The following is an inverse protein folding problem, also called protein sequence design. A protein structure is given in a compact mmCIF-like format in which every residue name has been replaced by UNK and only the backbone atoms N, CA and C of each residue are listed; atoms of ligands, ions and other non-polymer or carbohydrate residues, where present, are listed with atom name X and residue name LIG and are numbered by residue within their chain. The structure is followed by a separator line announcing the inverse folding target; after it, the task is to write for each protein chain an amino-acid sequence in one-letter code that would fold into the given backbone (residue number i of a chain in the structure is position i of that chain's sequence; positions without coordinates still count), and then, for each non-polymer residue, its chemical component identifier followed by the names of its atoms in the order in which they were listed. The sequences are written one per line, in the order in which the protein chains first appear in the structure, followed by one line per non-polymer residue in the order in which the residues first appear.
data_IF_964911787437
#
_entry.id   IF_964911787437
#
_cell.length_a   1.000
_cell.length_b   1.000
_cell.length_c   1.000
_cell.angle_alpha   90.00
_cell.angle_beta   90.00
_cell.angle_gamma   90.00
#
_symmetry.space_group_name_H-M   'P 1'
#
loop_
_entity.id
_entity.type
_entity.pdbx_description
1 polymer ?
#
# COMPACT_ATOMS: atom_id res chain seq x y z
N UNK A 1 0.53 18.27 -23.37
CA UNK A 1 2.49 17.56 -23.04
C UNK A 1 2.34 17.50 -21.58
N UNK A 2 2.46 15.81 -21.11
CA UNK A 2 2.51 15.61 -19.64
C UNK A 2 4.29 16.07 -19.54
N UNK A 3 3.63 16.72 -18.09
CA UNK A 3 4.85 17.55 -17.09
C UNK A 3 5.71 15.95 -17.06
N UNK A 4 6.52 15.21 -17.37
CA UNK A 4 6.99 14.34 -16.98
C UNK A 4 8.13 14.64 -16.50
N UNK A 5 7.99 14.13 -14.78
CA UNK A 5 8.98 14.60 -14.06
C UNK A 5 10.35 13.33 -14.26
N UNK A 6 11.35 14.45 -14.42
CA UNK A 6 12.50 13.04 -14.56
C UNK A 6 13.61 13.48 -13.86
N UNK A 7 14.43 12.26 -13.40
CA UNK A 7 15.85 12.62 -12.67
C UNK A 7 16.75 13.64 -13.02
N UNK A 8 17.12 14.65 -12.21
CA UNK A 8 18.11 15.20 -12.76
C UNK A 8 19.39 15.38 -12.02
N UNK A 9 19.64 14.60 -10.74
CA UNK A 9 20.71 13.99 -10.04
C UNK A 9 20.76 13.30 -8.91
N UNK A 10 21.69 12.38 -8.67
CA UNK A 10 21.73 11.47 -7.76
C UNK A 10 22.83 11.28 -6.76
N UNK A 11 22.34 11.27 -5.70
CA UNK A 11 23.62 11.34 -4.57
C UNK A 11 23.58 10.51 -3.37
N UNK A 12 24.12 8.89 -3.52
CA UNK A 12 23.62 7.93 -2.74
C UNK A 12 21.90 7.82 -2.50
N UNK A 13 21.68 7.80 -1.64
CA UNK A 13 20.26 6.97 -1.55
C UNK A 13 19.02 8.24 -2.18
N UNK A 14 19.86 9.53 -2.06
CA UNK A 14 18.77 10.88 -2.16
C UNK A 14 18.85 11.19 -3.94
N UNK A 15 17.67 11.51 -4.70
CA UNK A 15 17.58 11.66 -5.84
C UNK A 15 16.83 12.99 -6.09
N UNK A 16 17.30 13.97 -6.78
CA UNK A 16 16.61 14.74 -7.13
C UNK A 16 15.91 15.09 -8.80
N UNK A 17 14.67 15.28 -8.92
CA UNK A 17 14.20 15.66 -9.79
C UNK A 17 13.46 16.75 -9.94
N UNK A 18 13.48 17.63 -11.52
CA UNK A 18 13.40 18.91 -11.52
C UNK A 18 12.16 19.10 -12.87
N UNK A 19 11.46 19.98 -12.72
CA UNK A 19 10.22 20.38 -12.92
C UNK A 19 9.11 20.70 -12.02
N UNK A 20 8.16 21.83 -12.93
CA UNK A 20 7.07 21.82 -12.11
C UNK A 20 6.51 20.54 -11.59
N UNK A 21 6.10 20.46 -9.83
CA UNK A 21 5.78 19.28 -9.82
C UNK A 21 4.63 19.48 -8.93
N UNK A 22 3.19 18.78 -8.75
CA UNK A 22 2.06 19.07 -7.86
C UNK A 22 2.27 17.84 -7.04
N UNK A 23 3.50 17.08 -6.89
CA UNK A 23 4.49 16.20 -5.48
C UNK A 23 3.70 17.25 -3.99
N UNK A 24 3.46 16.00 -3.60
CA UNK A 24 3.52 16.66 -2.09
C UNK A 24 4.80 15.87 -1.12
N UNK A 25 4.70 16.63 0.11
CA UNK A 25 5.59 16.30 0.88
C UNK A 25 5.64 15.25 1.49
N UNK A 26 6.41 14.01 1.85
CA UNK A 26 5.96 12.55 2.40
C UNK A 26 5.07 11.79 0.87
N UNK A 27 5.05 12.21 0.18
CA UNK A 27 4.32 11.57 -0.97
C UNK A 27 5.03 10.00 -1.64
N UNK A 28 4.69 8.99 -1.81
CA UNK A 28 5.35 7.60 -1.82
C UNK A 28 5.38 8.04 -3.41
N UNK A 29 6.80 7.93 -4.06
CA UNK A 29 6.96 7.35 -5.75
C UNK A 29 7.82 6.42 -5.84
N UNK A 30 7.58 6.15 -7.23
CA UNK A 30 8.64 5.44 -8.21
C UNK A 30 9.60 6.23 -9.02
N UNK A 31 11.08 5.40 -8.92
CA UNK A 31 12.19 5.95 -8.93
C UNK A 31 12.43 5.24 -10.61
N UNK A 32 13.05 5.96 -11.73
CA UNK A 32 13.23 5.17 -13.10
C UNK A 32 12.43 4.20 -13.21
N UNK A 33 13.14 3.24 -14.41
CA UNK A 33 12.96 2.09 -14.85
C UNK A 33 12.36 0.89 -14.28
N UNK A 34 13.46 0.71 -12.84
CA UNK A 34 13.23 -0.16 -11.80
C UNK A 34 12.05 0.04 -10.67
N UNK A 35 11.39 0.78 -10.89
CA UNK A 35 10.45 1.38 -10.14
C UNK A 35 10.82 1.19 -8.63
N UNK A 36 11.64 1.88 -8.47
CA UNK A 36 12.44 1.86 -6.81
C UNK A 36 11.54 2.64 -6.25
N UNK A 37 11.21 2.02 -5.18
CA UNK A 37 10.59 3.01 -4.26
C UNK A 37 10.86 3.93 -3.26
N UNK A 38 10.47 5.08 -3.10
CA UNK A 38 11.19 6.41 -2.93
C UNK A 38 9.99 7.38 -1.71
N UNK A 39 10.59 8.26 -1.41
CA UNK A 39 9.46 9.15 -0.66
C UNK A 39 10.08 10.34 -0.71
N UNK A 40 9.34 11.73 -0.69
CA UNK A 40 9.70 12.96 -0.94
C UNK A 40 9.68 13.48 0.30
N UNK A 41 11.00 14.17 0.17
CA UNK A 41 11.54 14.80 1.81
C UNK A 41 11.76 16.34 1.25
N UNK A 42 11.85 16.35 0.43
CA UNK A 42 12.22 18.49 0.17
C UNK A 42 11.04 18.66 -1.18
N UNK A 43 10.66 19.80 -1.00
CA UNK A 43 10.22 20.36 -2.30
C UNK A 43 10.85 21.85 -1.98
N UNK A 44 10.82 22.22 -3.42
CA UNK A 44 11.33 23.50 -3.81
C UNK A 44 10.82 23.95 -4.94
N UNK A 45 10.60 24.92 -5.27
CA UNK A 45 9.44 25.50 -6.64
C UNK A 45 9.97 25.02 -7.86
N UNK A 46 10.91 24.28 -8.28
CA UNK A 46 11.94 23.77 -9.30
C UNK A 46 12.25 22.20 -8.91
N UNK A 47 12.46 21.95 -7.78
CA UNK A 47 13.00 20.70 -7.95
C UNK A 47 12.43 20.01 -6.25
N UNK A 48 12.05 19.11 -6.67
CA UNK A 48 12.16 17.77 -5.09
C UNK A 48 13.12 16.81 -4.99
N UNK A 49 13.49 16.57 -3.63
CA UNK A 49 14.26 15.33 -3.45
C UNK A 49 13.65 14.66 -2.85
N UNK A 50 13.82 13.13 -3.45
CA UNK A 50 13.38 11.92 -2.90
C UNK A 50 14.27 11.11 -1.85
N UNK A 51 14.42 10.49 -1.18
CA UNK A 51 14.81 9.44 -0.84
C UNK A 51 14.39 8.16 -1.19
N UNK A 52 15.38 7.29 -1.61
CA UNK A 52 15.17 5.99 -2.35
C UNK A 52 15.54 5.14 -1.22
N UNK A 53 14.24 4.07 -0.43
CA UNK A 53 14.46 3.11 0.42
C UNK A 53 15.40 1.93 -0.06
N UNK A 54 15.91 1.68 -1.55
CA UNK A 54 17.35 1.21 -2.13
C UNK A 54 17.82 1.57 -2.81
N UNK A 55 19.08 0.29 -3.17
CA UNK A 55 19.78 0.97 -3.68
C UNK A 55 20.30 1.70 -5.00
N UNK A 56 20.43 3.01 -5.32
CA UNK A 56 20.11 3.69 -6.65
C UNK A 56 21.08 3.02 -7.30
N UNK A 57 22.40 2.86 -7.16
CA UNK A 57 23.31 1.86 -8.16
C UNK A 57 22.71 1.84 -9.57
N UNK A 58 22.98 2.34 -10.61
CA UNK A 58 22.75 2.37 -11.93
C UNK A 58 21.26 3.08 -12.54
N UNK A 59 20.43 3.71 -11.72
CA UNK A 59 19.59 4.72 -12.20
C UNK A 59 20.40 6.06 -12.91
N UNK A 60 20.01 6.15 -13.84
CA UNK A 60 20.64 7.76 -14.51
C UNK A 60 19.84 9.07 -14.63
N UNK A 61 20.37 10.03 -14.63
CA UNK A 61 19.80 11.10 -15.36
C UNK A 61 19.00 11.11 -16.13
N UNK A 62 17.48 11.47 -16.68
CA UNK A 62 16.53 11.60 -17.38
C UNK A 62 15.50 10.66 -17.33
N UNK A 63 15.98 9.49 -16.46
CA UNK A 63 14.89 8.46 -16.29
C UNK A 63 13.70 9.33 -15.12
N UNK A 64 12.67 8.58 -15.65
CA UNK A 64 11.13 8.84 -14.62
C UNK A 64 10.95 8.76 -13.69
N UNK A 65 10.05 9.71 -13.08
CA UNK A 65 9.57 9.49 -11.56
C UNK A 65 7.92 9.36 -11.66
N UNK A 66 7.66 8.52 -11.29
CA UNK A 66 6.13 7.78 -10.94
C UNK A 66 5.52 8.47 -9.37
N UNK A 67 4.72 9.51 -10.12
CA UNK A 67 3.86 10.14 -8.74
C UNK A 67 3.07 9.16 -8.19
N UNK A 68 2.43 8.56 -7.05
CA UNK A 68 1.61 7.75 -6.69
C UNK A 68 0.38 8.81 -6.07
N UNK A 69 0.34 9.72 -5.62
CA UNK A 69 -0.76 10.61 -5.26
C UNK A 69 -0.95 10.74 -3.58
N UNK A 70 0.35 9.75 -3.01
CA UNK A 70 -0.57 9.07 -1.74
C UNK A 70 0.95 9.11 -0.91
N UNK A 71 0.80 9.31 0.53
CA UNK A 71 2.19 8.87 1.39
C UNK A 71 1.91 7.36 1.25
N UNK A 72 3.31 6.85 2.04
CA UNK A 72 3.58 5.67 2.10
C UNK A 72 2.67 5.14 3.46
N UNK A 73 1.65 4.55 2.85
CA UNK A 73 0.90 3.19 3.42
C UNK A 73 0.66 1.99 4.07
N UNK A 74 0.30 1.54 4.65
CA UNK A 74 0.05 0.10 5.11
C UNK A 74 -1.37 -0.56 4.53
N UNK A 75 -1.47 -2.08 4.39
CA UNK A 75 -2.32 -2.60 3.88
C UNK A 75 -3.16 -3.60 5.62
N UNK A 76 -4.00 -2.60 6.15
CA UNK A 76 -4.58 -3.55 7.42
C UNK A 76 -5.59 -4.44 6.71
N UNK A 77 -5.09 -6.25 6.92
CA UNK A 77 -6.06 -6.87 6.27
C UNK A 77 -5.55 -8.26 6.94
N UNK A 78 -6.97 -8.93 7.17
CA UNK A 78 -6.41 -10.70 8.14
C UNK A 78 -5.42 -11.20 6.98
N UNK A 79 -4.59 -11.88 7.78
CA UNK A 79 -2.99 -12.39 7.26
C UNK A 79 -2.34 -11.23 7.38
N UNK A 80 -2.46 -9.98 8.19
CA UNK A 80 -0.75 -9.16 8.48
C UNK A 80 -0.54 -9.46 9.59
N UNK A 81 -0.72 -10.23 10.59
CA UNK A 81 -0.66 -10.66 12.13
C UNK A 81 0.56 -11.69 12.03
N UNK A 82 0.55 -12.35 10.89
CA UNK A 82 0.93 -14.03 10.87
C UNK A 82 2.36 -13.87 10.29
N UNK A 83 2.42 -12.90 9.21
CA UNK A 83 3.50 -12.19 8.49
C UNK A 83 4.27 -11.49 9.54
N UNK A 84 5.83 -10.99 8.99
CA UNK A 84 6.90 -10.37 8.83
C UNK A 84 7.03 -9.77 7.80
N UNK A 85 7.41 -8.03 7.99
CA UNK A 85 7.21 -7.25 6.81
C UNK A 85 8.50 -6.33 6.95
N UNK A 86 9.15 -6.09 5.71
CA UNK A 86 10.15 -4.92 5.57
C UNK A 86 9.62 -3.61 5.82
N UNK A 87 10.36 -2.40 5.94
CA UNK A 87 10.18 -0.98 5.74
C UNK A 87 8.91 -0.06 5.11
N UNK A 88 9.02 -1.12 4.07
CA UNK A 88 7.77 -0.84 2.70
C UNK A 88 6.69 -1.92 2.62
N UNK A 89 6.69 -2.81 3.87
CA UNK A 89 5.29 -3.54 3.77
C UNK A 89 5.46 -4.58 2.79
N UNK A 90 6.90 -5.09 2.48
CA UNK A 90 7.07 -6.27 1.64
C UNK A 90 7.46 -7.63 2.36
N UNK A 91 6.26 -8.86 2.07
CA UNK A 91 6.81 -9.93 3.18
C UNK A 91 7.65 -10.97 2.74
N UNK A 92 8.59 -11.17 4.03
CA UNK A 92 9.57 -11.05 4.53
C UNK A 92 10.37 -12.45 3.72
N UNK A 93 8.90 -13.33 4.08
CA UNK A 93 9.17 -14.88 3.80
C UNK A 93 8.55 -15.43 2.30
N UNK A 94 7.89 -14.56 1.82
CA UNK A 94 7.72 -14.58 0.31
C UNK A 94 8.54 -14.26 -0.45
N UNK A 95 9.23 -13.38 -0.07
CA UNK A 95 10.29 -12.71 -0.92
C UNK A 95 11.61 -13.82 -0.81
N UNK A 96 11.78 -14.18 0.32
CA UNK A 96 12.78 -15.58 0.23
C UNK A 96 12.78 -16.73 -0.56
N UNK A 97 11.26 -17.12 -0.75
CA UNK A 97 10.92 -18.21 -1.23
C UNK A 97 11.00 -17.61 -2.83
N UNK A 98 11.14 -16.55 -3.70
CA UNK A 98 11.13 -16.31 -4.49
C UNK A 98 12.44 -15.68 -4.72
N UNK A 99 13.47 -14.79 -4.06
CA UNK A 99 14.50 -14.34 -4.76
C UNK A 99 15.40 -15.02 -3.62
N UNK A 100 15.16 -15.85 -2.85
CA UNK A 100 16.30 -16.20 -2.09
C UNK A 100 17.01 -15.39 -0.78
N UNK A 101 17.63 -15.45 -0.32
CA UNK A 101 18.30 -14.85 1.09
C UNK A 101 18.72 -13.25 0.61
N UNK A 102 18.50 -12.79 -0.76
CA UNK A 102 18.71 -11.34 -0.73
C UNK A 102 17.25 -10.95 -1.57
N UNK A 103 17.53 -9.59 -1.28
CA UNK A 103 16.10 -9.04 -2.02
C UNK A 103 16.17 -8.28 -3.13
N UNK A 104 15.62 -8.35 -4.59
CA UNK A 104 16.15 -7.63 -5.54
C UNK A 104 15.68 -6.72 -5.66
N UNK A 105 16.58 -5.65 -6.10
CA UNK A 105 16.47 -4.52 -6.36
C UNK A 105 14.86 -3.86 -7.07
N UNK A 106 14.18 -3.06 -6.92
CA UNK A 106 12.96 -2.93 -7.50
C UNK A 106 11.99 -4.27 -7.38
N UNK A 107 12.29 -4.68 -6.15
CA UNK A 107 10.79 -6.18 -6.51
C UNK A 107 9.98 -5.88 -5.82
N UNK A 108 8.90 -5.93 -6.59
CA UNK A 108 7.40 -5.40 -5.89
C UNK A 108 6.64 -6.59 -5.69
N UNK A 109 5.68 -6.73 -4.65
CA UNK A 109 4.88 -7.91 -4.78
C UNK A 109 3.73 -7.20 -3.74
N UNK A 110 2.54 -7.77 -3.36
CA UNK A 110 1.04 -7.54 -2.52
C UNK A 110 1.85 -8.21 -1.05
N UNK A 111 1.44 -7.28 -0.40
CA UNK A 111 1.87 -7.39 0.86
C UNK A 111 1.26 -8.40 1.62
N UNK A 112 -0.02 -8.77 1.26
CA UNK A 112 -1.06 -9.88 1.71
C UNK A 112 -1.41 -11.12 0.78
N UNK A 113 -1.79 -11.82 0.77
CA UNK A 113 -1.98 -13.28 -0.03
C UNK A 113 -3.61 -12.77 -0.08
N UNK A 114 -4.01 -11.86 -1.66
CA UNK A 114 -5.19 -11.63 -2.05
C UNK A 114 -6.21 -12.86 -2.53
N UNK A 115 -5.45 -13.93 -2.48
CA UNK A 115 -6.14 -15.24 -3.16
C UNK A 115 -6.67 -16.10 -1.79
N UNK A 116 -6.05 -15.71 -0.61
CA UNK A 116 -6.49 -16.15 0.67
C UNK A 116 -7.94 -16.03 1.20
N UNK A 117 -8.79 -17.57 1.05
CA UNK A 117 -9.98 -17.01 1.85
C UNK A 117 -9.94 -16.85 3.11
N UNK A 118 -11.17 -16.28 3.86
CA UNK A 118 -11.17 -16.43 5.50
C UNK A 118 -12.59 -16.35 5.71
N UNK A 119 -12.58 -17.38 6.98
CA UNK A 119 -14.26 -17.42 7.48
C UNK A 119 -14.52 -15.90 8.11
N UNK A 120 -15.46 -15.20 7.86
CA UNK A 120 -15.95 -14.03 7.97
C UNK A 120 -17.50 -14.13 8.83
N UNK A 121 -17.20 -13.26 10.21
CA UNK A 121 -18.23 -12.95 10.64
C UNK A 121 -19.21 -11.65 10.89
N UNK A 122 -20.36 -11.55 10.46
CA UNK A 122 -20.71 -10.00 10.17
C UNK A 122 -21.24 -9.82 11.55
N UNK A 123 -20.73 -8.24 11.46
CA UNK A 123 -21.61 -7.54 12.50
C UNK A 123 -22.53 -6.51 12.37
N UNK A 124 -23.03 -6.34 10.77
CA UNK A 124 -23.86 -5.26 10.48
C UNK A 124 -24.91 -6.29 9.32
N UNK A 125 -26.48 -5.59 9.12
CA UNK A 125 -27.25 -6.06 8.84
C UNK A 125 -27.46 -4.70 7.63
N UNK A 126 -28.49 -5.55 6.74
CA UNK A 126 -29.16 -4.57 5.88
C UNK A 126 -29.91 -3.56 6.44
N UNK A 127 -29.58 -2.43 6.20
CA UNK A 127 -30.62 -1.00 6.43
C UNK A 127 -29.70 -0.40 7.72
N UNK A 128 -28.63 -1.21 8.22
CA UNK A 128 -27.90 -0.46 9.73
C UNK A 128 -27.22 0.94 9.32
N UNK A 129 -27.06 1.80 9.82
CA UNK A 129 -26.31 3.11 9.57
C UNK A 129 -24.75 2.58 10.00
N UNK A 130 -23.97 3.27 9.04
CA UNK A 130 -22.52 2.63 9.83
C UNK A 130 -21.90 4.41 9.29
N UNK A 131 -20.55 4.76 10.07
CA UNK A 131 -19.85 5.66 9.88
C UNK A 131 -18.55 5.15 10.03
N UNK A 132 -17.18 5.92 9.79
CA UNK A 132 -15.83 5.78 10.34
C UNK A 132 -15.60 4.56 11.43
N UNK A 133 -14.93 3.91 11.79
CA UNK A 133 -14.41 3.27 12.87
C UNK A 133 -15.28 1.87 13.52
N UNK A 134 -16.99 1.91 12.57
CA UNK A 134 -17.91 1.03 12.60
C UNK A 134 -17.20 0.04 12.53
N UNK A 135 -17.53 -1.27 13.12
CA UNK A 135 -17.07 -2.81 12.46
C UNK A 135 -18.16 -3.53 12.27
N UNK A 136 -17.70 -3.87 11.32
CA UNK A 136 -18.23 -4.76 10.25
C UNK A 136 -18.34 -5.60 10.11
N UNK A 137 -17.23 -6.39 9.95
CA UNK A 137 -17.11 -7.34 10.33
C UNK A 137 -15.93 -8.38 11.39
N UNK A 138 -15.64 -9.17 12.00
CA UNK A 138 -14.96 -10.08 12.45
C UNK A 138 -14.13 -11.50 11.81
N UNK A 139 -12.92 -11.56 11.42
CA UNK A 139 -12.02 -12.32 11.05
C UNK A 139 -11.58 -13.33 12.18
N UNK A 140 -11.16 -14.61 12.91
CA UNK A 140 -10.56 -15.18 13.36
C UNK A 140 -9.15 -15.45 12.92
N UNK A 141 -8.21 -14.50 12.90
CA UNK A 141 -7.07 -14.81 12.10
C UNK A 141 -5.85 -15.57 12.61
N UNK A 142 -5.89 -15.38 13.99
CA UNK A 142 -5.11 -16.91 14.98
C UNK A 142 -5.84 -17.02 15.86
N UNK A 143 -5.69 -17.83 16.47
CA UNK A 143 -6.37 -18.70 17.52
C UNK A 143 -6.57 -17.49 18.97
N UNK A 144 -5.78 -16.45 18.93
CA UNK A 144 -5.53 -15.40 20.40
C UNK A 144 -6.27 -14.04 19.53
N UNK A 145 -5.98 -14.12 18.21
CA UNK A 145 -6.68 -13.02 17.67
C UNK A 145 -8.00 -12.76 16.41
N UNK A 146 -8.64 -11.75 16.84
CA UNK A 146 -9.62 -12.11 16.10
C UNK A 146 -9.58 -10.20 15.14
N UNK A 147 -9.65 -10.51 13.73
CA UNK A 147 -9.45 -8.91 12.94
C UNK A 147 -10.55 -8.57 12.70
N UNK A 148 -10.86 -7.20 13.14
CA UNK A 148 -11.77 -6.25 13.22
C UNK A 148 -11.62 -5.62 11.57
N UNK A 149 -12.59 -5.54 10.91
CA UNK A 149 -13.28 -5.32 9.67
C UNK A 149 -13.56 -3.30 10.00
N UNK A 150 -13.31 -2.81 9.71
CA UNK A 150 -13.72 -0.96 10.24
C UNK A 150 -14.07 -0.50 8.49
N UNK A 151 -15.11 0.09 8.93
CA UNK A 151 -15.20 1.18 8.00
C UNK A 151 -14.34 2.63 8.19
N UNK A 152 -13.76 2.69 6.70
CA UNK A 152 -12.90 3.41 6.87
C UNK A 152 -13.35 5.13 7.63
N UNK A 153 -12.37 5.88 7.67
CA UNK A 153 -13.03 7.20 9.07
C UNK A 153 -13.45 8.20 8.26
N UNK A 154 -13.37 8.47 6.64
CA UNK A 154 -13.75 9.44 5.74
C UNK A 154 -15.80 8.92 5.21
N UNK A 155 -15.61 7.40 5.64
CA UNK A 155 -17.15 6.72 5.35
C UNK A 155 -18.35 6.71 6.57
N UNK A 156 -19.38 6.99 5.47
CA UNK A 156 -20.66 7.19 6.09
C UNK A 156 -21.81 6.35 4.89
N UNK A 157 -22.80 5.69 5.62
CA UNK A 157 -23.97 5.45 4.86
C UNK A 157 -24.41 4.11 5.42
N UNK A 158 -25.40 3.92 4.41
CA UNK A 158 -26.33 2.88 5.20
C UNK A 158 -26.19 1.26 4.39
N UNK A 159 -26.22 0.40 5.31
CA UNK A 159 -25.87 -0.95 4.79
C UNK A 159 -27.02 -1.18 3.52
N UNK A 160 -26.76 -1.75 2.63
CA UNK A 160 -27.44 -1.61 1.28
C UNK A 160 -27.61 -3.82 1.02
N UNK A 161 -26.75 -4.62 1.27
CA UNK A 161 -26.17 -5.79 1.32
C UNK A 161 -25.75 -6.27 1.63
N UNK A 162 -25.83 -7.95 2.51
CA UNK A 162 -24.28 -8.13 2.97
C UNK A 162 -24.52 -9.56 2.56
N UNK A 163 -23.28 -10.02 2.19
CA UNK A 163 -22.86 -11.98 2.36
C UNK A 163 -23.18 -12.52 3.63
N UNK A 164 -23.82 -13.96 3.26
CA UNK A 164 -24.12 -14.64 4.15
C UNK A 164 -22.87 -15.00 4.90
N UNK A 165 -23.42 -15.01 6.65
CA UNK A 165 -22.70 -15.01 7.56
C UNK A 165 -21.78 -16.29 7.45
N UNK A 166 -20.60 -16.74 8.16
CA UNK A 166 -19.63 -17.81 7.62
C UNK A 166 -19.13 -17.86 6.07
N UNK A 167 -19.47 -16.67 5.63
CA UNK A 167 -18.92 -16.97 3.94
C UNK A 167 -16.96 -16.27 3.82
N UNK A 168 -16.85 -17.10 2.99
CA UNK A 168 -15.01 -17.04 2.96
C UNK A 168 -14.81 -16.46 1.83
N UNK A 169 -14.68 -14.77 2.45
CA UNK A 169 -13.80 -13.63 1.12
C UNK A 169 -12.60 -14.10 1.34
N UNK A 170 -12.18 -13.36 0.31
CA UNK A 170 -10.91 -12.70 -0.16
C UNK A 170 -9.87 -11.96 0.80
N UNK A 171 -9.32 -11.83 0.97
CA UNK A 171 -8.11 -10.54 1.86
C UNK A 171 -8.58 -8.77 0.95
N UNK A 172 -8.92 -8.98 0.31
CA UNK A 172 -9.35 -7.60 -0.95
C UNK A 172 -10.56 -7.62 -1.12
N UNK A 173 -11.92 -8.29 -0.86
CA UNK A 173 -13.32 -8.31 -1.08
C UNK A 173 -13.09 -7.50 0.32
N UNK A 174 -12.41 -7.82 1.42
CA UNK A 174 -13.49 -7.27 2.51
C UNK A 174 -13.12 -5.97 2.96
N UNK A 175 -12.57 -5.29 1.70
CA UNK A 175 -12.39 -3.59 1.95
C UNK A 175 -13.18 -3.15 1.04
N UNK A 176 -13.28 -3.64 -0.14
CA UNK A 176 -14.15 -2.99 -1.49
C UNK A 176 -15.79 -3.24 -1.72
N UNK A 177 -16.26 -4.55 -1.36
CA UNK A 177 -17.79 -5.32 -1.82
C UNK A 177 -18.25 -4.13 -0.60
N UNK A 178 -18.11 -4.60 0.95
CA UNK A 178 -18.66 -4.30 1.94
C UNK A 178 -19.55 -3.57 1.87
N UNK A 179 -19.75 -1.85 0.66
CA UNK A 179 -19.93 -0.74 1.09
C UNK A 179 -20.42 -0.69 -0.64
N UNK A 180 -20.84 -1.73 -1.03
CA UNK A 180 -22.31 -1.23 -2.74
C UNK A 180 -23.12 -1.59 -1.75
#
# INVERSE_FOLDING_TARGET
MENSLSIYGINGPLVTVKGKTDLKMSEMVYVGKEKLVGEVIRLSPELATIQVFEETSGLKPGELLYPTGATLSVTLAPGIVSNIFDGIERPLAEIEKKSGKYIDRGFSMDSLDTHRKWQTKLCVKPGDRVSGGTIIAEVPETPAIVHKVMVPPDVEGIVETVVPDGCLLYTSDAADDSLR
#
